data_IF_383435915669
#
_entry.id   IF_383435915669
#
_cell.length_a   1.000
_cell.length_b   1.000
_cell.length_c   1.000
_cell.angle_alpha   90.00
_cell.angle_beta   90.00
_cell.angle_gamma   90.00
#
_symmetry.space_group_name_H-M   'P 1'
#
loop_
_entity.id
_entity.type
_entity.pdbx_description
1 polymer ?
#
# COMPACT_ATOMS: atom_id res chain seq x y z
N UNK A 1 -28.88 57.96 25.01
CA UNK A 1 -30.29 58.22 24.51
C UNK A 1 -31.53 57.28 23.52
N UNK A 2 -32.68 57.15 24.48
CA UNK A 2 -33.44 55.89 23.51
C UNK A 2 -34.07 56.98 22.32
N UNK A 3 -34.45 55.96 21.93
CA UNK A 3 -36.20 56.27 21.11
C UNK A 3 -36.75 55.23 20.60
N UNK A 4 -37.88 54.58 20.70
CA UNK A 4 -38.44 53.81 20.16
C UNK A 4 -39.06 54.63 18.93
N UNK A 5 -39.47 54.02 16.99
CA UNK A 5 -40.65 53.55 17.08
C UNK A 5 -40.34 53.11 15.43
N UNK A 6 -41.20 52.25 14.54
CA UNK A 6 -42.26 51.92 14.74
C UNK A 6 -42.74 50.95 13.75
N UNK A 7 -43.33 49.76 14.17
CA UNK A 7 -44.28 48.87 12.97
C UNK A 7 -44.47 49.46 11.95
N UNK A 8 -44.62 48.64 10.67
CA UNK A 8 -44.75 48.89 9.61
C UNK A 8 -45.70 47.50 9.38
N UNK A 9 -47.17 47.38 9.52
CA UNK A 9 -47.73 46.28 8.64
C UNK A 9 -48.16 46.81 7.56
N UNK A 10 -47.95 46.10 6.78
CA UNK A 10 -49.09 45.86 4.99
C UNK A 10 -48.80 44.93 4.85
N UNK A 11 -50.35 44.79 4.84
CA UNK A 11 -51.51 44.03 4.11
C UNK A 11 -50.85 42.75 3.40
N UNK A 12 -51.86 41.77 3.32
CA UNK A 12 -51.81 40.66 2.67
C UNK A 12 -52.16 40.87 0.99
N UNK A 13 -51.39 40.72 0.13
CA UNK A 13 -51.97 40.26 -1.00
C UNK A 13 -51.98 38.70 -1.19
N UNK A 14 -53.17 38.65 -1.33
CA UNK A 14 -53.43 36.24 -1.38
C UNK A 14 -53.30 36.67 -3.00
N UNK A 15 -51.57 36.39 -3.43
CA UNK A 15 -51.38 36.10 -4.57
C UNK A 15 -51.62 34.22 -4.73
N UNK A 16 -52.41 33.45 -5.23
CA UNK A 16 -53.06 32.24 -5.48
C UNK A 16 -51.88 31.38 -6.22
N UNK A 17 -50.19 31.30 -5.58
CA UNK A 17 -49.35 30.56 -6.43
C UNK A 17 -49.87 29.38 -6.78
N UNK A 18 -50.12 28.84 -8.19
CA UNK A 18 -50.66 27.63 -8.50
C UNK A 18 -49.45 26.83 -8.12
N UNK A 19 -49.68 25.73 -7.18
CA UNK A 19 -49.04 24.48 -6.46
C UNK A 19 -48.40 23.76 -8.45
N UNK A 20 -47.62 23.95 -9.04
CA UNK A 20 -47.12 23.47 -9.85
C UNK A 20 -46.48 22.14 -9.15
N UNK A 21 -47.34 20.83 -9.20
CA UNK A 21 -46.65 19.90 -8.57
C UNK A 21 -46.25 19.84 -9.84
N UNK A 22 -44.66 20.11 -9.36
CA UNK A 22 -43.77 19.26 -9.87
C UNK A 22 -44.02 17.67 -10.05
N UNK A 23 -44.54 16.58 -10.75
CA UNK A 23 -44.83 14.81 -10.49
C UNK A 23 -42.84 14.97 -12.11
N UNK A 24 -41.79 14.76 -11.15
CA UNK A 24 -40.50 13.79 -11.27
C UNK A 24 -41.85 12.60 -11.98
N UNK A 25 -41.36 11.99 -13.11
CA UNK A 25 -42.24 11.41 -13.79
C UNK A 25 -41.32 10.14 -13.21
N UNK A 26 -42.53 9.46 -12.08
CA UNK A 26 -42.17 7.75 -11.76
C UNK A 26 -41.25 7.38 -12.27
N UNK A 27 -41.32 7.20 -13.44
CA UNK A 27 -40.30 6.08 -14.38
C UNK A 27 -38.88 6.80 -14.27
N UNK A 28 -38.55 8.37 -14.49
CA UNK A 28 -37.02 8.95 -14.12
C UNK A 28 -36.85 8.50 -12.95
N UNK A 29 -37.21 7.73 -11.78
CA UNK A 29 -36.80 8.01 -10.72
C UNK A 29 -36.57 6.37 -10.82
N UNK A 30 -37.62 5.29 -10.83
CA UNK A 30 -37.05 3.87 -11.76
C UNK A 30 -36.09 3.67 -12.13
N UNK A 31 -35.78 4.41 -13.80
CA UNK A 31 -34.78 4.32 -14.19
C UNK A 31 -33.43 4.41 -13.74
N UNK A 32 -33.36 5.68 -12.95
CA UNK A 32 -32.22 5.74 -12.20
C UNK A 32 -32.02 5.17 -11.12
N UNK A 33 -32.58 4.79 -10.50
CA UNK A 33 -32.45 3.09 -9.28
C UNK A 33 -32.00 2.28 -9.75
N UNK A 34 -32.74 1.58 -10.90
CA UNK A 34 -32.34 0.64 -11.90
C UNK A 34 -30.50 0.89 -12.15
N UNK A 35 -30.28 1.99 -12.86
CA UNK A 35 -28.94 2.21 -13.32
C UNK A 35 -28.29 2.21 -12.23
N UNK A 36 -28.54 2.44 -10.69
CA UNK A 36 -27.54 2.76 -9.55
C UNK A 36 -27.56 1.48 -9.14
N UNK A 37 -28.59 0.50 -8.93
CA UNK A 37 -28.26 -0.78 -8.99
C UNK A 37 -27.11 -1.72 -9.89
N UNK A 38 -27.50 -1.29 -11.44
CA UNK A 38 -26.50 -2.17 -12.24
C UNK A 38 -25.35 -1.46 -11.96
N UNK A 39 -24.86 -0.16 -11.86
CA UNK A 39 -23.46 0.35 -11.20
C UNK A 39 -23.03 -0.62 -10.01
N UNK A 40 -23.52 -0.69 -9.32
CA UNK A 40 -23.27 -1.19 -7.79
C UNK A 40 -23.03 -2.68 -7.82
N UNK A 41 -24.06 -3.38 -8.48
CA UNK A 41 -23.79 -4.74 -8.89
C UNK A 41 -22.40 -4.81 -9.85
N UNK A 42 -22.23 -4.18 -11.19
CA UNK A 42 -21.16 -4.46 -11.44
C UNK A 42 -19.45 -4.47 -10.61
N UNK A 43 -19.67 -3.40 -9.33
CA UNK A 43 -18.41 -2.70 -8.95
C UNK A 43 -18.57 -4.36 -7.61
N UNK A 44 -19.64 -4.66 -7.41
CA UNK A 44 -19.67 -5.61 -6.55
C UNK A 44 -18.95 -6.98 -6.82
N UNK A 45 -19.53 -7.30 -8.15
CA UNK A 45 -18.86 -8.46 -8.79
C UNK A 45 -17.49 -8.46 -8.90
N UNK A 46 -16.80 -6.83 -9.36
CA UNK A 46 -15.54 -6.71 -9.25
C UNK A 46 -14.40 -6.96 -8.42
N UNK A 47 -15.69 -6.44 -7.18
CA UNK A 47 -14.82 -5.98 -6.11
C UNK A 47 -14.94 -8.16 -5.31
N UNK A 48 -15.59 -8.40 -5.70
CA UNK A 48 -15.55 -10.09 -4.95
C UNK A 48 -14.57 -10.79 -5.66
N UNK A 49 -14.82 -10.82 -7.06
CA UNK A 49 -13.82 -11.42 -7.61
C UNK A 49 -12.18 -11.23 -7.36
N UNK A 50 -11.97 -9.73 -7.30
CA UNK A 50 -10.47 -9.55 -6.91
C UNK A 50 -10.10 -10.33 -5.43
N UNK A 51 -11.18 -9.69 -4.64
CA UNK A 51 -11.13 -10.78 -3.03
C UNK A 51 -10.71 -11.83 -3.15
N UNK A 52 -11.78 -12.54 -4.09
CA UNK A 52 -11.82 -14.23 -4.12
C UNK A 52 -10.39 -14.46 -4.50
N UNK A 53 -9.66 -13.96 -5.85
CA UNK A 53 -8.68 -14.20 -6.59
C UNK A 53 -7.54 -13.63 -5.80
N UNK A 54 -7.41 -13.08 -4.77
CA UNK A 54 -6.57 -12.95 -3.61
C UNK A 54 -6.30 -13.45 -2.82
N UNK A 55 -7.31 -14.08 -2.38
CA UNK A 55 -7.74 -15.34 -0.95
C UNK A 55 -6.91 -16.20 -1.34
N UNK A 56 -7.59 -16.98 -2.87
CA UNK A 56 -6.45 -18.01 -3.10
C UNK A 56 -5.48 -18.18 -3.84
N UNK A 57 -4.48 -17.10 -3.68
CA UNK A 57 -3.66 -16.45 -3.53
C UNK A 57 -2.59 -16.46 -2.47
N UNK A 58 -3.50 -16.39 -1.48
CA UNK A 58 -2.85 -15.83 0.30
C UNK A 58 -2.98 -17.50 0.76
N UNK A 59 -4.04 -18.62 0.16
CA UNK A 59 -4.06 -19.43 0.91
C UNK A 59 -2.76 -20.54 0.67
N UNK A 60 -2.74 -20.63 -0.69
CA UNK A 60 -1.63 -21.15 -1.84
C UNK A 60 -0.33 -20.48 -0.87
N UNK A 61 0.48 -19.43 -0.67
CA UNK A 61 1.56 -19.06 0.08
C UNK A 61 1.43 -19.31 1.70
N UNK A 62 0.08 -19.50 1.94
CA UNK A 62 0.26 -19.86 3.98
C UNK A 62 0.60 -21.02 3.93
N UNK A 63 0.96 -22.00 2.44
CA UNK A 63 1.93 -23.52 2.70
C UNK A 63 2.91 -23.51 2.97
N UNK A 64 3.17 -22.20 1.83
CA UNK A 64 4.84 -21.91 2.10
C UNK A 64 5.35 -21.51 3.44
N UNK A 65 4.78 -20.50 3.74
CA UNK A 65 5.04 -20.00 5.05
C UNK A 65 5.31 -20.62 6.21
N UNK A 66 4.85 -22.15 5.72
CA UNK A 66 4.52 -22.99 7.33
C UNK A 66 5.99 -23.79 7.34
N UNK A 67 7.04 -23.92 6.19
CA UNK A 67 8.00 -24.54 6.10
C UNK A 67 8.93 -23.51 6.75
N UNK A 68 8.98 -22.64 7.24
CA UNK A 68 10.04 -21.71 7.77
C UNK A 68 10.35 -20.94 6.57
N UNK A 69 10.03 -20.97 5.43
CA UNK A 69 10.94 -20.36 3.99
C UNK A 69 10.19 -19.09 3.86
N UNK A 70 10.58 -18.01 4.67
CA UNK A 70 9.98 -16.65 4.19
C UNK A 70 10.09 -16.04 3.18
N UNK A 71 11.73 -16.29 2.86
CA UNK A 71 11.89 -15.74 1.70
C UNK A 71 11.55 -16.62 0.30
N UNK A 72 11.17 -17.87 0.27
CA UNK A 72 10.52 -18.28 -0.57
C UNK A 72 9.08 -18.17 -1.02
N UNK A 73 8.29 -17.98 -0.04
CA UNK A 73 6.82 -17.22 0.02
C UNK A 73 7.29 -16.50 -0.23
N UNK A 74 7.97 -15.27 -0.44
CA UNK A 74 7.59 -14.04 -0.34
C UNK A 74 8.15 -13.93 -2.50
N UNK A 75 9.41 -14.57 -3.00
CA UNK A 75 9.24 -14.77 -3.96
C UNK A 75 7.86 -14.63 -4.78
N UNK A 76 7.53 -15.73 -3.83
CA UNK A 76 6.21 -16.53 -4.91
C UNK A 76 5.35 -15.77 -4.50
N UNK A 77 5.11 -14.88 -3.70
CA UNK A 77 3.75 -13.83 -3.90
C UNK A 77 4.13 -12.87 -5.01
N UNK A 78 4.99 -12.14 -5.18
CA UNK A 78 6.06 -11.46 -5.99
C UNK A 78 5.57 -11.77 -7.27
N UNK A 79 5.57 -13.43 -7.49
CA UNK A 79 4.73 -13.92 -8.70
C UNK A 79 3.14 -13.81 -8.97
N UNK A 80 2.28 -14.09 -8.17
CA UNK A 80 1.14 -13.85 -7.91
C UNK A 80 0.45 -12.72 -7.94
N UNK A 81 1.61 -11.10 -7.66
CA UNK A 81 1.11 -9.94 -7.74
C UNK A 81 1.57 -8.97 -7.09
N UNK A 82 1.88 -7.68 -7.17
CA UNK A 82 1.80 -6.89 -6.63
C UNK A 82 1.03 -6.43 -4.96
N UNK A 83 -0.22 -6.84 -5.10
CA UNK A 83 -1.14 -6.64 -3.83
C UNK A 83 -0.96 -7.88 -2.75
N UNK A 84 -0.55 -9.36 -3.72
CA UNK A 84 -0.50 -10.28 -3.14
C UNK A 84 1.17 -10.61 -2.33
N UNK A 85 2.29 -9.68 -2.96
CA UNK A 85 3.41 -9.58 -2.35
C UNK A 85 3.59 -8.16 -1.05
N UNK A 86 2.72 -7.51 -1.34
CA UNK A 86 2.28 -6.31 -0.14
C UNK A 86 2.03 -6.76 0.85
N UNK A 87 0.52 -7.38 0.91
CA UNK A 87 -0.06 -8.01 2.11
C UNK A 87 0.94 -9.29 3.21
N UNK A 88 1.66 -10.15 1.87
CA UNK A 88 2.24 -11.07 2.58
C UNK A 88 3.81 -10.06 3.46
N UNK A 89 4.50 -9.22 2.83
CA UNK A 89 5.65 -8.31 3.40
C UNK A 89 4.51 -7.79 4.30
N UNK A 90 3.30 -7.65 4.75
CA UNK A 90 2.97 -6.92 6.02
C UNK A 90 3.22 -7.74 6.97
N UNK A 91 2.53 -9.23 6.65
CA UNK A 91 2.26 -10.05 7.55
C UNK A 91 3.61 -10.59 8.51
N UNK A 92 4.71 -10.65 7.62
CA UNK A 92 5.93 -10.64 7.88
C UNK A 92 6.44 -9.63 8.67
N UNK A 93 5.93 -8.47 8.24
CA UNK A 93 6.60 -7.41 9.32
C UNK A 93 6.41 -7.58 11.05
N UNK A 94 5.60 -8.46 11.13
CA UNK A 94 5.28 -8.65 12.80
C UNK A 94 5.63 -9.81 13.39
N UNK A 95 7.12 -10.48 12.60
CA UNK A 95 7.79 -11.46 13.13
C UNK A 95 9.50 -11.11 12.41
N UNK A 96 9.63 -10.39 12.35
CA UNK A 96 11.46 -10.19 11.77
C UNK A 96 12.71 -10.50 12.24
N UNK A 97 12.46 -11.96 12.95
CA UNK A 97 13.63 -12.54 13.79
C UNK A 97 13.95 -13.81 12.48
N UNK A 98 13.53 -14.18 11.59
CA UNK A 98 13.54 -14.79 10.40
C UNK A 98 14.20 -14.27 9.56
N UNK A 99 14.44 -12.73 9.60
CA UNK A 99 14.68 -12.08 8.33
C UNK A 99 16.56 -12.26 8.30
N UNK A 100 17.26 -12.28 7.10
CA UNK A 100 18.65 -11.98 7.10
C UNK A 100 19.03 -11.30 5.69
N UNK A 101 20.25 -11.26 5.48
CA UNK A 101 21.01 -10.31 4.50
C UNK A 101 20.43 -10.58 3.28
N UNK A 102 19.82 -12.40 3.07
CA UNK A 102 19.14 -12.81 1.26
C UNK A 102 18.15 -11.78 1.22
N UNK A 103 17.66 -12.12 2.32
CA UNK A 103 16.12 -11.39 3.09
C UNK A 103 16.01 -9.43 2.31
N UNK A 104 17.13 -8.92 2.83
CA UNK A 104 17.01 -7.59 2.80
C UNK A 104 17.68 -7.51 0.99
N UNK A 105 18.57 -8.09 0.84
CA UNK A 105 18.77 -8.01 -0.86
C UNK A 105 17.86 -8.23 -1.47
N UNK A 106 16.68 -8.97 -1.42
CA UNK A 106 15.58 -9.28 -2.14
C UNK A 106 14.81 -8.15 -2.30
N UNK A 107 14.04 -7.53 -0.86
CA UNK A 107 13.33 -6.68 -0.56
C UNK A 107 13.64 -5.42 -0.79
N UNK A 108 14.85 -4.72 -0.85
CA UNK A 108 15.42 -3.70 -1.10
C UNK A 108 14.97 -2.98 -2.26
N UNK A 109 15.16 -3.94 -3.22
CA UNK A 109 14.61 -3.29 -5.19
C UNK A 109 13.22 -3.22 -5.50
N UNK A 110 12.44 -3.87 -4.35
CA UNK A 110 10.88 -3.96 -4.54
C UNK A 110 10.61 -2.38 -3.14
N UNK A 111 11.29 -1.98 -2.27
CA UNK A 111 10.51 -1.21 -1.15
C UNK A 111 11.18 -0.05 -2.35
N UNK A 112 12.10 0.02 -2.98
CA UNK A 112 12.10 1.00 -4.07
C UNK A 112 11.03 1.76 -4.95
N UNK A 113 10.69 0.63 -5.62
CA UNK A 113 9.45 0.64 -6.10
C UNK A 113 8.38 0.72 -5.74
N UNK A 114 8.00 0.79 -4.40
CA UNK A 114 6.90 0.89 -3.16
C UNK A 114 6.70 2.06 -3.13
N UNK A 115 8.15 2.76 -2.83
CA UNK A 115 8.53 4.15 -2.58
C UNK A 115 8.16 5.31 -3.50
N UNK A 116 8.15 4.67 -4.55
CA UNK A 116 7.46 5.45 -6.28
C UNK A 116 6.08 5.40 -6.51
N UNK A 117 5.47 4.66 -5.46
CA UNK A 117 3.88 3.94 -5.86
C UNK A 117 3.09 5.40 -5.66
N UNK A 118 1.76 5.45 -6.63
CA UNK A 118 0.98 6.50 -6.09
C UNK A 118 0.28 6.15 -5.35
N UNK A 119 0.09 4.89 -4.29
CA UNK A 119 -0.65 4.59 -3.15
C UNK A 119 -0.18 4.87 -1.74
N UNK A 120 -0.83 5.50 -1.25
CA UNK A 120 -0.13 6.01 -0.12
C UNK A 120 0.00 4.32 1.15
N UNK A 121 -0.51 3.52 1.12
CA UNK A 121 -0.26 2.77 1.74
C UNK A 121 1.09 1.57 0.87
N UNK A 122 1.30 1.67 0.30
CA UNK A 122 2.84 1.17 -0.41
C UNK A 122 3.55 1.79 0.32
N UNK A 123 3.67 3.13 0.10
CA UNK A 123 4.97 4.03 0.83
C UNK A 123 4.87 3.74 2.02
N UNK A 124 3.70 3.87 3.08
CA UNK A 124 4.11 3.22 4.30
C UNK A 124 4.45 2.45 4.64
N UNK A 125 4.04 0.90 3.91
CA UNK A 125 4.66 -0.40 4.06
C UNK A 125 6.33 -0.17 3.63
N UNK A 126 6.61 0.58 2.63
CA UNK A 126 8.23 0.37 2.50
C UNK A 126 8.85 0.88 3.87
N UNK A 127 8.57 2.34 4.19
CA UNK A 127 9.01 3.04 5.56
C UNK A 127 9.20 2.14 6.52
N UNK A 128 8.06 1.25 6.64
CA UNK A 128 8.05 0.39 7.80
C UNK A 128 8.95 -1.04 7.85
N UNK A 129 9.12 -1.36 6.21
CA UNK A 129 9.93 -2.66 6.24
C UNK A 129 11.61 -1.92 6.28
N UNK A 130 11.78 -0.56 5.59
CA UNK A 130 13.22 -0.21 5.43
C UNK A 130 13.75 0.12 6.78
N UNK A 131 12.68 0.31 7.91
CA UNK A 131 13.01 0.74 9.18
C UNK A 131 13.41 -0.16 9.62
N UNK A 132 12.65 -1.25 9.52
CA UNK A 132 13.50 -3.10 9.87
C UNK A 132 14.51 -3.28 10.11
N UNK A 133 14.80 -2.95 8.19
CA UNK A 133 15.99 -3.77 7.92
C UNK A 133 17.27 -2.76 8.17
N UNK A 134 17.27 -1.17 8.09
CA UNK A 134 17.87 -0.60 8.82
C UNK A 134 18.55 -0.63 10.79
N UNK A 135 17.39 -0.86 11.06
CA UNK A 135 17.52 -1.12 12.81
C UNK A 135 18.10 -2.47 13.42
N UNK A 136 17.58 -3.81 12.85
CA UNK A 136 18.53 -4.74 12.61
C UNK A 136 19.39 -5.45 12.07
N UNK A 137 19.88 -4.49 10.31
CA UNK A 137 20.99 -5.32 9.59
C UNK A 137 21.92 -4.18 9.57
N UNK A 138 21.34 -3.01 9.56
CA UNK A 138 22.85 -1.56 8.90
C UNK A 138 23.93 -1.59 10.26
N UNK A 139 24.14 -2.68 11.02
CA UNK A 139 25.32 -2.70 11.71
C UNK A 139 26.30 -3.36 10.90
N UNK A 140 25.77 -5.12 10.67
CA UNK A 140 26.20 -5.76 10.42
C UNK A 140 27.17 -5.52 8.98
N UNK A 141 25.84 -4.29 7.92
CA UNK A 141 26.61 -4.07 6.41
C UNK A 141 27.76 -2.88 6.40
N UNK A 142 27.64 -2.38 7.80
CA UNK A 142 28.55 -1.33 8.07
C UNK A 142 29.64 -2.06 8.63
N UNK A 143 29.92 -2.77 9.49
CA UNK A 143 31.54 -3.80 9.71
C UNK A 143 31.82 -4.48 8.48
N UNK A 144 30.96 -4.87 7.36
CA UNK A 144 31.29 -5.67 6.64
C UNK A 144 31.96 -4.50 5.32
N UNK A 145 31.35 -3.85 5.23
CA UNK A 145 32.11 -2.55 3.88
C UNK A 145 33.11 -1.75 4.93
N UNK A 146 33.19 -1.25 6.11
CA UNK A 146 34.49 -1.02 7.17
C UNK A 146 35.62 -1.74 7.23
N UNK A 147 35.70 -3.43 7.04
CA UNK A 147 35.91 -4.63 7.22
C UNK A 147 37.20 -4.43 5.28
N UNK A 148 36.56 -3.98 4.55
CA UNK A 148 37.01 -3.86 2.97
C UNK A 148 37.61 -2.60 3.03
N UNK A 149 36.90 -1.36 3.38
CA UNK A 149 38.14 -0.22 3.46
C UNK A 149 39.54 -0.72 3.88
N UNK A 150 39.55 -1.35 5.21
CA UNK A 150 40.94 -1.50 5.71
C UNK A 150 41.78 -2.53 5.38
N UNK A 151 40.96 -3.59 5.04
CA UNK A 151 41.81 -5.25 4.69
C UNK A 151 42.36 -4.51 2.72
N UNK A 152 41.71 -3.82 2.21
CA UNK A 152 42.27 -3.03 0.60
C UNK A 152 43.85 -2.09 0.77
N UNK A 153 44.07 -2.02 2.26
CA UNK A 153 45.47 -1.15 2.75
C UNK A 153 46.51 -2.11 2.81
N UNK A 154 46.78 -3.41 2.21
CA UNK A 154 47.88 -4.14 2.60
C UNK A 154 47.99 -4.97 1.60
N UNK A 155 47.56 -5.11 0.45
CA UNK A 155 48.26 -6.02 -0.71
C UNK A 155 49.36 -5.10 -1.49
N UNK A 156 50.81 -4.94 -0.89
CA UNK A 156 51.47 -4.23 -1.51
C UNK A 156 52.39 -5.43 -2.93
N UNK A 157 51.71 -5.40 -3.87
CA UNK A 157 51.81 -5.97 -5.37
C UNK A 157 53.13 -6.04 -5.26
N UNK A 158 53.86 -4.84 -4.91
CA UNK A 158 55.47 -5.16 -5.16
C UNK A 158 56.32 -5.78 -4.52
N UNK A 159 55.34 -6.29 -3.35
CA UNK A 159 56.47 -7.27 -1.94
C UNK A 159 56.25 -9.04 -3.51
N UNK A 160 55.16 -9.27 -3.79
CA UNK A 160 55.49 -10.66 -4.46
C UNK A 160 56.18 -10.92 -6.09
N UNK A 161 56.85 -9.88 -6.38
CA UNK A 161 57.44 -10.16 -7.55
C UNK A 161 58.98 -9.97 -7.46
N UNK A 162 58.70 -10.27 -5.80
CA UNK A 162 60.48 -10.34 -5.61
C UNK A 162 60.88 -11.63 -4.89
N UNK A 163 59.58 -12.32 -4.67
CA UNK A 163 59.84 -13.84 -4.63
C UNK A 163 59.58 -15.07 -5.73
N UNK A 164 59.64 -14.24 -7.26
CA UNK A 164 59.96 -15.15 -8.36
C UNK A 164 61.03 -15.08 -8.64
N UNK A 165 62.25 -14.61 -8.61
CA UNK A 165 63.96 -14.96 -8.59
C UNK A 165 64.40 -16.21 -8.33
#
# INVERSE_FOLDING_TARGET
MRSRTTLDMRTSHHTKTQEKHIHQPLNNRIMLDDHDIDVLSRSHEAVLQELSNRQSSLDLLRHATRSHDVLGALRQAKNCGKSIFIDLLGAILEKPSSWNLDFCMFVLPEIYELLQSQHKFHFTRACDTLRIILSNFLPTIQENLDSWATNNLGVDVTREDRQEE
#
